data_IF_214290928205
#
_entry.id   IF_214290928205
#
_cell.length_a   1.000
_cell.length_b   1.000
_cell.length_c   1.000
_cell.angle_alpha   90.00
_cell.angle_beta   90.00
_cell.angle_gamma   90.00
#
_symmetry.space_group_name_H-M   'P 1'
#
loop_
_entity.id
_entity.type
_entity.pdbx_description
1 polymer ?
#
# COMPACT_ATOMS: atom_id res chain seq x y z
N UNK A 1 -26.26 -48.47 -11.92
CA UNK A 1 -25.15 -48.05 -10.66
C UNK A 1 -23.96 -47.88 -11.90
N UNK A 2 -23.73 -46.44 -11.54
CA UNK A 2 -22.08 -46.20 -12.15
C UNK A 2 -21.82 -45.40 -10.76
N UNK A 3 -21.04 -45.75 -10.00
CA UNK A 3 -20.37 -45.00 -8.78
C UNK A 3 -19.51 -43.47 -9.65
N UNK A 4 -19.61 -42.62 -9.51
CA UNK A 4 -18.91 -41.28 -9.68
C UNK A 4 -18.06 -40.95 -8.47
N UNK A 5 -16.13 -41.24 -9.27
CA UNK A 5 -15.52 -41.11 -7.91
C UNK A 5 -15.79 -39.38 -8.16
N UNK A 6 -15.92 -38.52 -7.00
CA UNK A 6 -15.88 -37.64 -6.60
C UNK A 6 -14.12 -37.26 -6.65
N UNK A 7 -13.53 -36.65 -7.47
CA UNK A 7 -12.67 -35.67 -6.61
C UNK A 7 -12.54 -34.88 -5.30
N UNK A 8 -12.30 -35.05 -4.45
CA UNK A 8 -11.96 -34.17 -3.38
C UNK A 8 -11.43 -32.54 -3.59
N UNK A 9 -12.32 -31.74 -3.74
CA UNK A 9 -11.72 -29.96 -4.36
C UNK A 9 -9.89 -30.16 -3.73
N UNK A 10 -9.32 -29.39 -4.04
CA UNK A 10 -8.05 -29.11 -3.50
C UNK A 10 -7.69 -28.55 -2.45
N UNK A 11 -7.70 -28.47 -1.53
CA UNK A 11 -7.15 -27.73 0.11
C UNK A 11 -6.98 -26.26 -0.55
N UNK A 12 -7.28 -25.53 0.45
CA UNK A 12 -7.48 -23.91 0.28
C UNK A 12 -5.56 -24.09 0.82
N UNK A 13 -5.23 -23.14 -0.19
CA UNK A 13 -3.73 -23.10 0.41
C UNK A 13 -3.85 -22.00 1.52
N UNK A 14 -2.94 -22.38 2.38
CA UNK A 14 -2.52 -21.39 3.60
C UNK A 14 -2.46 -20.23 3.26
N UNK A 15 -3.72 -19.18 3.36
CA UNK A 15 -2.89 -17.74 3.25
C UNK A 15 -2.32 -17.73 4.62
N UNK A 16 -0.60 -17.42 4.37
CA UNK A 16 0.19 -16.77 5.59
C UNK A 16 -0.53 -15.42 5.59
N UNK A 17 -1.18 -15.53 7.28
CA UNK A 17 -1.52 -14.12 7.70
C UNK A 17 -0.12 -13.74 7.77
N UNK A 18 0.42 -13.10 6.62
CA UNK A 18 1.70 -12.31 7.15
C UNK A 18 1.30 -10.98 8.38
N UNK A 19 1.71 -11.21 9.14
CA UNK A 19 2.23 -10.54 10.12
C UNK A 19 2.38 -9.38 9.79
N UNK A 20 1.59 -8.85 9.94
CA UNK A 20 0.70 -6.99 9.92
C UNK A 20 2.17 -6.55 10.38
N UNK A 21 3.14 -6.30 9.46
CA UNK A 21 4.08 -5.88 9.42
C UNK A 21 3.70 -3.71 9.69
N UNK A 22 5.09 -3.63 11.21
CA UNK A 22 5.34 -2.72 11.43
C UNK A 22 5.12 -1.20 10.23
N UNK A 23 3.79 -0.78 9.82
CA UNK A 23 3.61 -0.01 8.70
C UNK A 23 4.52 1.42 8.42
N UNK A 24 5.01 2.02 9.82
CA UNK A 24 6.47 2.41 9.41
C UNK A 24 7.43 2.46 9.13
N UNK A 25 8.09 3.65 8.24
CA UNK A 25 9.61 3.24 7.56
C UNK A 25 10.00 3.67 8.59
N UNK A 26 11.22 3.12 8.52
CA UNK A 26 12.79 2.87 9.11
C UNK A 26 13.17 4.12 9.55
N UNK A 27 12.83 4.83 8.83
CA UNK A 27 13.32 6.59 8.71
C UNK A 27 12.31 6.83 9.53
N UNK A 28 10.87 7.16 9.24
CA UNK A 28 10.03 7.54 10.16
C UNK A 28 10.44 7.40 11.69
N UNK A 29 10.05 5.55 12.02
CA UNK A 29 10.78 5.46 13.01
C UNK A 29 11.93 6.06 13.79
N UNK A 30 13.08 6.54 13.02
CA UNK A 30 14.45 6.98 13.50
C UNK A 30 13.76 8.57 14.39
N UNK A 31 12.98 8.93 12.67
CA UNK A 31 13.12 10.63 13.20
C UNK A 31 11.60 10.34 13.95
N UNK A 32 10.99 10.13 14.30
CA UNK A 32 9.84 10.38 15.43
C UNK A 32 10.88 10.08 17.27
N UNK A 33 11.80 9.14 17.21
CA UNK A 33 12.69 9.22 17.98
C UNK A 33 13.63 9.72 18.30
N UNK A 34 13.95 10.14 17.50
CA UNK A 34 14.84 11.32 17.68
C UNK A 34 14.53 12.73 18.06
N UNK A 35 13.16 13.04 17.83
CA UNK A 35 12.30 13.86 18.14
C UNK A 35 11.77 14.16 19.32
N UNK A 36 11.18 12.81 19.93
CA UNK A 36 11.10 12.66 21.15
C UNK A 36 12.13 12.61 22.35
N UNK A 37 13.89 12.31 21.89
CA UNK A 37 14.58 12.78 22.71
C UNK A 37 15.01 14.20 22.80
N UNK A 38 14.93 15.10 21.61
CA UNK A 38 14.91 16.39 21.57
C UNK A 38 13.65 16.86 22.45
N UNK A 39 12.41 16.39 22.77
CA UNK A 39 11.85 16.89 23.39
C UNK A 39 12.09 16.98 24.50
N UNK A 40 12.33 15.81 25.08
CA UNK A 40 13.07 14.93 26.42
C UNK A 40 14.01 15.76 27.19
N UNK A 41 14.99 16.72 26.32
CA UNK A 41 16.19 17.16 26.40
C UNK A 41 15.74 18.53 26.80
N UNK A 42 14.56 18.90 26.01
CA UNK A 42 13.97 21.05 26.42
C UNK A 42 13.10 20.54 27.59
N UNK A 43 12.26 19.85 27.40
CA UNK A 43 11.72 19.88 28.98
C UNK A 43 12.63 19.27 30.36
N UNK A 44 13.49 18.20 30.22
CA UNK A 44 14.50 18.60 31.39
C UNK A 44 15.52 20.37 31.16
N UNK A 45 15.95 20.40 30.53
CA UNK A 45 16.41 21.92 30.55
C UNK A 45 15.60 22.58 31.01
N UNK A 46 13.87 23.03 30.90
CA UNK A 46 12.93 23.92 31.33
C UNK A 46 12.92 23.61 32.59
N UNK A 47 12.90 22.51 33.23
CA UNK A 47 12.68 22.11 34.77
C UNK A 47 13.91 22.22 35.07
N UNK A 48 14.85 22.30 34.67
CA UNK A 48 16.36 22.94 35.72
C UNK A 48 16.07 23.82 35.90
N UNK A 49 15.66 24.94 34.58
CA UNK A 49 15.85 26.54 34.71
C UNK A 49 14.77 26.86 35.67
N UNK A 50 13.32 25.70 36.12
CA UNK A 50 12.75 26.41 37.23
C UNK A 50 13.31 25.81 38.56
N UNK A 51 14.49 25.31 38.61
CA UNK A 51 15.08 24.79 39.83
C UNK A 51 15.43 26.27 40.27
N UNK A 52 15.42 26.58 42.07
CA UNK A 52 15.59 27.44 42.62
C UNK A 52 16.96 26.92 43.61
N UNK A 53 17.75 28.23 44.16
CA UNK A 53 18.74 27.44 45.38
C UNK A 53 18.57 26.71 46.42
N UNK A 54 16.88 26.83 46.50
CA UNK A 54 16.68 26.17 47.51
C UNK A 54 16.44 24.15 47.56
N UNK A 55 16.21 24.15 45.67
CA UNK A 55 16.24 22.83 45.74
C UNK A 55 17.61 21.82 45.86
N UNK A 56 16.74 20.84 46.16
CA UNK A 56 18.35 19.58 46.33
C UNK A 56 19.41 19.34 45.38
N UNK A 57 20.56 19.35 45.68
CA UNK A 57 21.74 19.18 44.71
C UNK A 57 21.56 18.60 44.05
N UNK A 58 21.38 17.52 44.87
CA UNK A 58 21.29 15.81 43.95
C UNK A 58 20.12 15.60 42.87
N UNK A 59 19.07 16.41 42.93
CA UNK A 59 17.75 16.51 42.15
C UNK A 59 18.49 17.61 40.41
N UNK A 60 19.37 18.47 41.12
CA UNK A 60 19.60 19.33 40.10
C UNK A 60 20.84 18.31 38.95
N UNK A 61 21.76 17.29 40.25
CA UNK A 61 22.97 16.81 38.99
C UNK A 61 21.92 15.57 38.40
N UNK A 62 20.83 15.27 38.93
CA UNK A 62 20.13 13.66 38.31
C UNK A 62 19.20 14.50 36.87
N UNK A 63 18.98 15.47 36.58
CA UNK A 63 18.89 15.98 35.60
C UNK A 63 19.69 16.30 34.54
N UNK A 64 20.91 16.73 35.24
CA UNK A 64 21.81 17.71 33.95
C UNK A 64 22.42 15.84 33.46
N UNK A 65 22.69 14.49 34.25
CA UNK A 65 23.01 13.60 34.01
C UNK A 65 21.72 13.04 32.79
N UNK A 66 20.58 13.47 33.44
CA UNK A 66 19.54 12.73 32.45
C UNK A 66 19.78 13.41 31.02
N UNK A 67 19.83 14.53 30.80
CA UNK A 67 20.01 15.75 29.88
C UNK A 67 21.29 15.29 28.95
N UNK A 68 22.34 14.85 30.04
CA UNK A 68 23.66 14.38 28.85
C UNK A 68 23.18 12.64 28.38
N UNK A 69 23.01 12.33 28.98
CA UNK A 69 22.56 11.16 28.59
C UNK A 69 21.39 10.75 27.12
N UNK A 70 20.18 11.73 27.17
CA UNK A 70 19.57 12.05 26.22
C UNK A 70 20.02 12.63 25.15
N UNK A 71 21.04 13.94 24.92
CA UNK A 71 22.28 14.29 24.23
C UNK A 71 22.71 13.25 23.27
N UNK A 72 23.71 12.02 24.41
CA UNK A 72 24.39 11.18 23.75
C UNK A 72 23.36 9.93 22.43
N UNK A 73 22.14 9.94 23.22
CA UNK A 73 21.01 9.31 22.70
C UNK A 73 20.94 9.96 21.14
N UNK A 74 20.22 11.24 21.95
CA UNK A 74 19.89 11.95 20.43
C UNK A 74 20.80 12.07 19.14
N UNK A 75 21.74 11.59 19.53
CA UNK A 75 23.32 11.80 18.00
C UNK A 75 23.35 10.53 17.43
N UNK A 76 23.15 9.60 18.51
CA UNK A 76 23.22 8.44 17.88
C UNK A 76 21.75 8.36 16.86
N UNK A 77 20.84 8.81 17.44
CA UNK A 77 19.48 8.76 17.02
C UNK A 77 19.56 9.61 15.50
N UNK A 78 20.48 10.47 15.50
CA UNK A 78 20.09 11.45 14.12
C UNK A 78 21.06 10.74 13.29
N UNK A 79 22.34 10.16 13.52
CA UNK A 79 23.04 8.99 13.00
C UNK A 79 22.08 8.50 11.78
N UNK A 80 21.23 7.10 12.80
CA UNK A 80 20.88 6.28 12.16
C UNK A 80 19.50 6.82 11.12
N UNK A 81 18.71 8.19 11.68
CA UNK A 81 17.96 8.80 11.03
C UNK A 81 18.57 9.13 9.58
N UNK A 82 20.55 9.78 9.64
CA UNK A 82 20.68 10.19 7.95
C UNK A 82 20.82 8.79 8.08
N UNK A 83 21.11 7.80 8.19
CA UNK A 83 21.28 6.70 6.85
C UNK A 83 20.02 6.61 6.57
N UNK A 84 19.18 6.36 7.51
CA UNK A 84 17.67 5.47 6.95
C UNK A 84 16.86 6.84 5.66
N UNK A 85 17.76 8.06 6.00
CA UNK A 85 17.02 8.94 5.05
C UNK A 85 17.92 8.76 3.52
N UNK A 86 18.95 8.44 3.57
CA UNK A 86 19.73 8.40 2.12
C UNK A 86 19.29 6.78 1.62
N UNK A 87 19.11 5.88 2.31
CA UNK A 87 18.43 5.11 1.97
C UNK A 87 16.97 5.16 1.51
N UNK A 88 15.89 5.96 1.72
CA UNK A 88 14.94 6.05 1.63
C UNK A 88 14.78 7.90 0.48
N UNK A 89 15.69 7.96 0.02
CA UNK A 89 16.07 9.83 -0.60
C UNK A 89 14.78 10.52 0.35
N UNK A 90 14.87 10.63 1.40
CA UNK A 90 13.98 11.46 1.93
C UNK A 90 15.14 12.76 2.98
N UNK A 91 16.37 12.97 2.18
CA UNK A 91 17.38 14.09 2.10
C UNK A 91 16.66 15.55 3.19
N UNK A 92 15.69 15.76 2.18
CA UNK A 92 15.02 17.31 2.96
C UNK A 92 14.51 17.36 3.84
N UNK A 93 13.73 15.61 4.04
CA UNK A 93 12.78 15.65 5.91
C UNK A 93 13.92 15.62 6.84
N UNK A 94 15.36 14.91 6.39
CA UNK A 94 16.43 14.82 7.43
C UNK A 94 17.35 16.50 7.55
N UNK A 95 16.85 17.21 6.66
CA UNK A 95 17.53 18.30 6.55
C UNK A 95 16.93 19.51 7.50
N UNK A 96 15.79 19.19 8.10
CA UNK A 96 14.73 19.58 9.07
C UNK A 96 15.10 19.48 10.01
N UNK A 97 14.79 17.74 10.50
CA UNK A 97 15.02 17.40 11.48
C UNK A 97 16.43 17.56 12.26
N UNK A 98 17.68 17.91 11.07
CA UNK A 98 18.91 17.87 11.63
C UNK A 98 18.77 19.39 12.31
N UNK A 99 18.10 20.45 11.15
CA UNK A 99 18.66 21.80 11.48
C UNK A 99 17.99 21.79 13.46
N UNK A 100 16.61 21.13 13.88
CA UNK A 100 16.06 21.44 14.88
C UNK A 100 16.70 20.34 15.84
N UNK A 101 17.93 19.20 15.69
CA UNK A 101 18.61 18.86 16.24
C UNK A 101 19.68 19.58 17.00
N UNK A 102 20.72 20.49 15.89
CA UNK A 102 21.37 21.19 15.81
C UNK A 102 20.76 22.39 16.97
N UNK A 103 19.68 23.16 16.51
CA UNK A 103 18.87 23.82 17.79
C UNK A 103 19.08 23.43 18.97
N UNK A 104 18.68 22.23 19.40
CA UNK A 104 18.63 21.60 20.70
C UNK A 104 19.92 21.66 20.90
N UNK A 105 21.06 21.24 20.75
CA UNK A 105 22.51 20.91 20.81
C UNK A 105 23.18 21.96 21.47
N UNK A 106 23.09 23.40 20.60
CA UNK A 106 23.23 24.56 20.59
C UNK A 106 22.98 25.05 22.18
N UNK A 107 21.90 25.04 22.08
CA UNK A 107 20.86 25.17 23.93
C UNK A 107 21.38 24.38 24.92
N UNK A 108 22.04 22.67 24.54
CA UNK A 108 22.56 22.80 25.85
C UNK A 108 23.73 23.20 25.85
N UNK A 109 24.43 23.31 24.40
CA UNK A 109 26.16 23.80 24.97
C UNK A 109 25.79 25.29 25.78
N UNK A 110 24.78 26.46 25.17
CA UNK A 110 24.55 27.46 25.93
C UNK A 110 24.51 27.40 26.96
N UNK A 111 23.32 26.64 27.54
CA UNK A 111 23.46 26.30 29.13
C UNK A 111 24.03 25.40 30.26
N UNK A 112 24.94 24.50 29.09
CA UNK A 112 26.21 24.10 30.06
C UNK A 112 27.21 24.04 29.59
N UNK A 113 27.49 24.54 28.72
CA UNK A 113 29.00 24.35 28.07
C UNK A 113 29.34 25.63 28.96
N UNK A 114 29.39 26.99 28.86
CA UNK A 114 29.48 28.01 30.16
C UNK A 114 29.73 27.16 31.64
N UNK A 115 29.44 26.36 32.18
CA UNK A 115 29.79 26.10 33.01
C UNK A 115 31.24 24.94 32.93
N UNK A 116 31.27 24.45 31.92
CA UNK A 116 32.22 23.42 31.58
C UNK A 116 33.21 24.74 31.04
N UNK A 117 33.30 26.08 31.31
CA UNK A 117 34.34 27.04 30.83
C UNK A 117 35.21 27.20 32.50
N UNK A 118 35.02 27.06 33.26
CA UNK A 118 35.43 27.27 34.53
C UNK A 118 36.81 26.31 34.75
N UNK A 119 37.19 25.02 33.61
CA UNK A 119 37.74 24.07 34.06
C UNK A 119 38.03 23.13 32.81
N UNK A 120 38.93 23.79 31.64
CA UNK A 120 39.11 22.69 30.58
C UNK A 120 38.94 23.41 29.16
N UNK A 121 40.72 24.02 28.88
CA UNK A 121 41.13 24.19 27.68
C UNK A 121 41.15 23.04 27.11
N UNK A 122 40.32 23.43 25.78
CA UNK A 122 40.35 22.75 24.17
C UNK A 122 39.69 21.85 23.88
N UNK A 123 39.01 21.59 22.82
CA UNK A 123 38.37 21.00 22.60
C UNK A 123 37.01 21.34 21.55
N UNK A 124 37.80 21.82 20.59
CA UNK A 124 37.11 21.93 19.04
C UNK A 124 36.75 20.79 18.43
N UNK A 125 35.09 20.40 18.44
CA UNK A 125 35.09 18.95 17.55
C UNK A 125 33.95 19.90 16.82
N UNK A 126 34.05 20.80 15.76
CA UNK A 126 33.47 21.14 14.71
C UNK A 126 33.72 20.33 14.02
N UNK A 127 32.23 19.42 13.74
CA UNK A 127 32.23 18.84 12.70
C UNK A 127 30.97 19.40 11.65
N UNK A 128 32.20 19.83 10.72
CA UNK A 128 31.50 20.36 9.32
C UNK A 128 31.68 19.38 8.21
N UNK A 129 30.59 18.66 7.87
CA UNK A 129 30.77 18.02 6.63
C UNK A 129 30.07 18.65 5.66
N UNK A 130 30.60 19.45 4.94
CA UNK A 130 30.57 20.25 3.16
C UNK A 130 31.52 21.23 2.81
N UNK A 131 31.71 20.88 1.93
CA UNK A 131 32.95 21.52 1.09
C UNK A 131 32.18 22.79 0.16
N UNK A 132 32.92 23.03 -0.13
CA UNK A 132 32.36 24.42 -1.56
C UNK A 132 33.04 25.93 -1.75
N UNK A 133 34.05 26.19 -2.19
CA UNK A 133 34.59 27.53 -2.43
C UNK A 133 33.74 28.52 -2.88
N UNK A 134 33.93 29.70 -2.14
CA UNK A 134 33.99 31.17 -2.63
C UNK A 134 34.84 32.41 -1.77
N UNK A 135 35.27 32.56 -2.16
CA UNK A 135 36.17 33.84 -1.48
C UNK A 135 35.58 35.22 -1.46
N UNK A 136 35.39 35.67 -0.60
CA UNK A 136 35.70 36.90 0.47
C UNK A 136 35.42 36.87 1.70
N UNK A 137 36.34 37.66 2.33
CA UNK A 137 36.76 38.72 4.04
C UNK A 137 37.03 40.14 3.94
N UNK A 138 37.22 40.97 4.51
CA UNK A 138 35.97 41.23 5.05
C UNK A 138 35.68 42.70 5.58
N UNK A 139 34.05 43.47 5.65
CA UNK A 139 34.68 44.92 6.20
C UNK A 139 33.20 44.93 7.28
N UNK A 140 33.73 45.68 8.41
CA UNK A 140 32.82 46.12 8.78
C UNK A 140 32.32 46.04 10.37
N UNK A 141 33.37 46.44 11.30
CA UNK A 141 32.84 46.98 12.89
C UNK A 141 31.12 47.68 13.21
N UNK A 142 31.07 46.65 14.21
CA UNK A 142 30.22 47.68 15.22
C UNK A 142 29.10 46.43 16.29
N UNK A 143 29.62 46.38 17.43
CA UNK A 143 29.76 47.58 19.00
C UNK A 143 29.95 46.28 19.79
N UNK A 144 30.97 46.42 20.45
CA UNK A 144 31.10 45.86 22.07
C UNK A 144 30.64 46.97 22.92
N UNK A 145 28.72 45.84 23.08
CA UNK A 145 28.29 46.32 24.13
C UNK A 145 29.15 45.53 25.30
N UNK A 146 29.70 46.31 26.35
CA UNK A 146 29.81 45.58 27.16
C UNK A 146 28.75 45.81 28.16
N UNK A 147 27.95 44.37 28.55
CA UNK A 147 26.81 44.58 29.69
C UNK A 147 27.83 43.50 30.53
N UNK A 148 27.32 44.48 31.96
CA UNK A 148 28.01 43.86 32.80
C UNK A 148 26.71 42.93 33.75
N UNK A 149 26.09 42.47 32.57
CA UNK A 149 25.12 41.57 33.02
C UNK A 149 25.51 39.90 34.03
N UNK A 150 25.16 39.62 35.10
CA UNK A 150 24.57 38.85 35.82
C UNK A 150 24.93 37.83 35.25
N UNK A 151 26.26 36.83 35.42
CA UNK A 151 26.90 35.62 34.47
C UNK A 151 25.36 33.96 34.67
N UNK A 152 24.26 34.53 34.86
CA UNK A 152 23.00 33.74 34.81
C UNK A 152 22.85 33.57 33.43
N UNK A 153 23.02 31.90 33.09
CA UNK A 153 22.51 31.53 31.72
C UNK A 153 21.03 31.66 31.40
N UNK A 154 20.99 32.57 29.90
CA UNK A 154 19.77 32.83 29.70
C UNK A 154 18.59 31.20 29.87
N UNK A 155 17.37 31.93 30.70
CA UNK A 155 16.37 30.80 31.36
C UNK A 155 15.55 30.80 29.70
N UNK A 156 15.14 29.36 29.29
CA UNK A 156 15.02 28.52 28.36
C UNK A 156 13.93 27.77 29.02
N UNK A 157 12.36 27.93 28.58
CA UNK A 157 11.20 27.35 28.91
C UNK A 157 10.74 26.86 27.09
N UNK A 158 10.79 25.76 26.44
CA UNK A 158 9.66 24.65 26.21
C UNK A 158 8.47 25.33 25.12
N UNK A 159 7.88 25.70 26.15
CA UNK A 159 6.41 26.34 25.94
C UNK A 159 6.71 27.53 25.32
N UNK A 160 7.69 28.82 25.10
CA UNK A 160 7.70 29.29 24.26
C UNK A 160 8.47 28.95 23.16
N UNK A 161 9.12 28.45 23.02
CA UNK A 161 9.82 27.40 21.58
C UNK A 161 8.74 27.29 20.16
N UNK A 162 7.89 28.34 19.85
CA UNK A 162 7.41 28.27 19.05
C UNK A 162 7.39 27.14 17.50
N UNK A 163 9.08 27.54 17.17
CA UNK A 163 9.30 26.86 15.99
C UNK A 163 9.23 25.12 15.74
N UNK A 164 9.48 25.05 17.73
CA UNK A 164 9.42 23.22 17.43
C UNK A 164 8.07 22.65 17.52
N UNK A 165 7.65 23.67 18.22
CA UNK A 165 6.21 23.29 18.20
C UNK A 165 5.30 23.03 17.29
N UNK A 166 5.31 23.92 16.33
CA UNK A 166 5.25 23.96 14.48
C UNK A 166 5.52 22.98 14.40
N UNK A 167 7.02 22.50 14.32
CA UNK A 167 7.59 21.01 13.64
C UNK A 167 7.07 19.98 14.69
N UNK A 168 6.87 19.84 15.50
CA UNK A 168 6.22 18.69 16.38
C UNK A 168 5.10 18.70 15.96
N UNK A 169 4.08 19.22 15.76
CA UNK A 169 2.90 18.75 15.82
C UNK A 169 2.60 18.60 13.90
N UNK A 170 3.15 18.99 13.36
CA UNK A 170 3.18 18.74 11.44
C UNK A 170 3.87 17.67 11.31
N UNK A 171 4.70 16.98 12.07
CA UNK A 171 5.13 15.58 11.71
C UNK A 171 4.30 14.72 12.27
N UNK A 172 3.62 15.07 13.77
CA UNK A 172 2.37 13.97 14.15
C UNK A 172 1.33 14.00 13.18
N UNK A 173 1.10 15.50 12.92
CA UNK A 173 0.01 15.06 12.04
C UNK A 173 -0.31 14.39 10.79
N UNK A 174 1.27 14.56 10.25
CA UNK A 174 1.86 13.82 9.30
C UNK A 174 1.47 12.55 9.02
N UNK A 175 1.95 11.86 10.12
CA UNK A 175 2.08 10.56 10.77
C UNK A 175 0.57 10.26 10.96
N UNK A 176 -0.54 10.80 11.56
CA UNK A 176 -1.22 10.35 11.55
C UNK A 176 -2.07 10.68 10.05
N UNK A 177 -1.83 10.96 9.06
CA UNK A 177 -2.47 11.60 8.03
C UNK A 177 -1.86 10.08 7.35
N UNK A 178 -0.78 9.48 7.05
CA UNK A 178 -0.67 8.23 6.73
C UNK A 178 -0.87 7.34 7.19
N UNK A 179 -1.34 6.98 8.36
CA UNK A 179 -1.73 6.20 8.99
C UNK A 179 -3.14 5.55 8.75
N UNK A 180 -3.86 7.01 8.34
CA UNK A 180 -5.56 7.01 8.00
C UNK A 180 -6.04 6.68 6.81
N UNK A 181 -4.46 7.01 5.63
CA UNK A 181 -4.05 6.55 4.70
C UNK A 181 -4.20 5.07 4.26
N UNK A 182 -3.29 4.48 5.15
CA UNK A 182 -3.09 3.11 4.82
C UNK A 182 -4.18 2.29 5.66
N UNK A 183 -5.20 2.48 6.11
CA UNK A 183 -6.28 2.23 6.81
C UNK A 183 -7.49 2.45 5.49
N UNK A 184 -7.15 3.00 4.93
CA UNK A 184 -8.03 3.01 3.68
C UNK A 184 -7.80 2.45 2.41
N UNK A 185 -6.46 1.83 2.33
CA UNK A 185 -6.10 1.04 1.17
C UNK A 185 -6.38 -0.53 2.19
N UNK A 186 -6.27 -0.60 3.37
CA UNK A 186 -6.15 -2.01 3.80
C UNK A 186 -7.91 -2.24 3.87
N UNK A 187 -8.86 -1.14 4.17
CA UNK A 187 -10.19 -1.47 3.70
C UNK A 187 -10.37 -2.08 2.00
N UNK A 188 -9.80 -1.08 1.28
CA UNK A 188 -9.75 -1.14 -0.08
C UNK A 188 -9.00 -2.69 -0.50
N UNK A 189 -8.36 -2.92 -0.23
CA UNK A 189 -7.37 -4.68 -0.55
C UNK A 189 -8.59 -5.29 -0.09
N UNK A 190 -9.58 -4.96 0.91
CA UNK A 190 -10.17 -6.22 1.83
C UNK A 190 -11.49 -5.95 0.54
N UNK A 191 -12.07 -5.17 0.59
CA UNK A 191 -13.25 -5.54 -0.55
C UNK A 191 -12.85 -5.53 -1.90
N UNK A 192 -11.52 -5.54 -2.69
CA UNK A 192 -11.43 -6.05 -3.76
C UNK A 192 -11.30 -7.62 -3.50
N UNK A 193 -10.71 -8.15 -2.40
CA UNK A 193 -10.36 -9.49 -2.08
C UNK A 193 -11.78 -10.19 -1.93
N UNK A 194 -12.71 -9.87 -1.58
CA UNK A 194 -14.23 -10.15 -1.59
C UNK A 194 -14.74 -10.12 -2.79
N UNK A 195 -14.79 -9.51 -3.55
CA UNK A 195 -14.97 -9.06 -4.90
C UNK A 195 -14.69 -10.10 -5.47
N UNK A 196 -12.94 -10.21 -5.83
CA UNK A 196 -12.64 -11.17 -6.38
C UNK A 196 -12.56 -12.66 -5.53
N UNK A 197 -13.57 -13.17 -4.81
CA UNK A 197 -14.00 -14.68 -4.53
C UNK A 197 -15.27 -14.43 -4.88
N UNK A 198 -16.05 -13.45 -4.71
CA UNK A 198 -17.70 -13.29 -5.81
C UNK A 198 -17.64 -13.55 -7.35
N UNK A 199 -16.63 -12.83 -7.84
CA UNK A 199 -16.60 -12.84 -9.36
C UNK A 199 -16.04 -14.77 -9.11
N UNK A 200 -15.28 -15.50 -8.50
CA UNK A 200 -14.92 -16.62 -8.97
C UNK A 200 -15.74 -17.40 -8.43
N UNK A 201 -16.84 -17.20 -7.59
CA UNK A 201 -18.26 -17.86 -7.44
C UNK A 201 -19.55 -17.63 -8.52
N UNK A 202 -19.17 -16.59 -8.60
CA UNK A 202 -20.24 -16.31 -10.08
C UNK A 202 -20.15 -17.65 -11.43
N UNK A 203 -18.31 -17.13 -11.75
CA UNK A 203 -17.82 -17.71 -12.50
C UNK A 203 -17.78 -19.40 -12.86
N UNK A 204 -17.62 -19.89 -11.57
CA UNK A 204 -18.29 -21.43 -11.42
C UNK A 204 -19.30 -21.44 -11.48
N UNK A 205 -20.71 -20.58 -11.11
CA UNK A 205 -21.66 -21.33 -11.33
C UNK A 205 -21.71 -20.44 -12.98
N UNK A 206 -21.76 -20.13 -13.56
CA UNK A 206 -21.88 -19.69 -14.81
C UNK A 206 -21.19 -21.04 -16.14
N UNK A 207 -20.15 -21.57 -15.37
CA UNK A 207 -19.60 -22.60 -15.84
C UNK A 207 -20.30 -23.61 -16.12
N UNK A 208 -20.73 -24.09 -14.44
CA UNK A 208 -22.19 -25.44 -14.67
C UNK A 208 -23.30 -25.03 -15.23
N UNK A 209 -24.03 -23.78 -15.51
CA UNK A 209 -25.43 -23.44 -16.72
C UNK A 209 -24.97 -23.41 -18.06
N UNK A 210 -23.18 -23.05 -18.62
CA UNK A 210 -23.28 -23.40 -19.39
C UNK A 210 -22.35 -24.61 -20.26
N UNK A 211 -22.27 -25.55 -19.46
CA UNK A 211 -22.14 -27.05 -19.25
C UNK A 211 -23.47 -27.57 -19.43
N UNK A 212 -24.68 -27.52 -19.05
CA UNK A 212 -25.72 -27.83 -19.01
C UNK A 212 -26.40 -27.46 -20.29
N UNK A 213 -26.02 -26.14 -20.45
CA UNK A 213 -26.80 -25.24 -22.00
C UNK A 213 -26.21 -26.22 -23.10
N UNK A 214 -24.82 -26.64 -22.99
CA UNK A 214 -23.98 -27.43 -24.16
C UNK A 214 -24.90 -28.45 -23.86
N UNK A 215 -25.04 -29.83 -22.99
CA UNK A 215 -26.08 -30.83 -23.42
C UNK A 215 -27.73 -30.52 -23.68
N UNK A 216 -28.08 -29.59 -23.83
CA UNK A 216 -29.10 -29.11 -24.54
C UNK A 216 -29.35 -28.85 -25.38
N UNK A 217 -27.97 -28.41 -26.02
CA UNK A 217 -28.26 -27.58 -27.46
C UNK A 217 -27.40 -29.64 -28.24
N UNK A 218 -26.82 -30.14 -27.57
CA UNK A 218 -26.29 -31.40 -27.71
C UNK A 218 -27.85 -32.34 -28.43
N UNK A 219 -28.25 -32.62 -27.42
CA UNK A 219 -29.70 -32.90 -27.74
C UNK A 219 -30.56 -32.48 -28.53
N UNK A 220 -30.67 -31.56 -28.65
CA UNK A 220 -31.49 -30.40 -29.75
C UNK A 220 -30.53 -30.68 -30.82
N UNK A 221 -29.89 -31.02 -31.49
CA UNK A 221 -29.03 -31.01 -32.62
C UNK A 221 -29.40 -32.33 -33.07
N UNK A 222 -28.75 -33.49 -32.28
CA UNK A 222 -29.28 -35.03 -31.99
C UNK A 222 -30.94 -35.02 -32.73
N UNK A 223 -32.03 -34.34 -31.80
CA UNK A 223 -33.04 -34.61 -32.13
C UNK A 223 -33.59 -34.18 -33.67
N UNK A 224 -32.90 -32.72 -34.04
CA UNK A 224 -32.91 -32.32 -35.55
C UNK A 224 -32.87 -32.91 -36.45
N UNK A 225 -31.49 -33.55 -36.18
CA UNK A 225 -30.82 -34.04 -37.22
C UNK A 225 -31.82 -35.81 -37.25
N UNK A 226 -31.82 -36.45 -36.23
CA UNK A 226 -32.97 -37.44 -36.22
C UNK A 226 -34.49 -37.07 -37.03
N UNK A 227 -35.04 -36.29 -36.95
CA UNK A 227 -36.12 -35.58 -37.65
C UNK A 227 -36.04 -35.04 -38.99
N UNK A 228 -34.95 -34.19 -39.52
CA UNK A 228 -34.14 -34.81 -40.68
C UNK A 228 -34.14 -35.59 -41.95
N UNK A 229 -33.55 -36.22 -41.20
CA UNK A 229 -33.72 -37.63 -41.76
C UNK A 229 -34.60 -38.29 -41.57
N UNK A 230 -35.77 -38.16 -40.86
CA UNK A 230 -37.17 -38.88 -40.94
C UNK A 230 -37.72 -38.27 -41.90
N UNK A 231 -37.73 -37.09 -42.34
CA UNK A 231 -38.30 -36.22 -42.94
C UNK A 231 -38.02 -36.56 -44.52
N UNK A 232 -36.66 -36.59 -44.89
CA UNK A 232 -35.82 -37.46 -45.81
C UNK A 232 -36.41 -38.54 -46.40
N UNK A 233 -36.70 -39.30 -45.50
CA UNK A 233 -37.19 -40.76 -45.39
C UNK A 233 -38.78 -40.84 -46.47
N UNK A 234 -39.30 -40.17 -45.59
CA UNK A 234 -40.69 -39.42 -45.65
C UNK A 234 -40.82 -39.21 -47.25
N UNK A 235 -40.24 -38.22 -47.84
CA UNK A 235 -39.92 -37.68 -49.19
C UNK A 235 -39.26 -38.60 -49.73
N UNK A 236 -38.35 -39.57 -49.64
CA UNK A 236 -38.16 -40.44 -50.38
C UNK A 236 -39.24 -41.64 -50.88
N UNK A 237 -39.87 -42.28 -49.66
CA UNK A 237 -40.92 -42.80 -49.68
C UNK A 237 -42.58 -42.55 -50.19
N UNK A 238 -42.71 -41.19 -50.24
CA UNK A 238 -43.39 -40.61 -51.17
C UNK A 238 -43.54 -39.88 -52.70
N UNK A 239 -42.05 -39.51 -53.02
CA UNK A 239 -41.32 -40.19 -54.73
C UNK A 239 -42.11 -41.65 -54.49
N UNK A 240 -41.63 -42.31 -54.23
CA UNK A 240 -41.70 -43.43 -54.40
C UNK A 240 -42.77 -44.17 -55.08
N UNK A 241 -44.04 -43.89 -53.87
CA UNK A 241 -44.96 -44.33 -53.99
C UNK A 241 -46.05 -43.38 -55.23
N UNK A 242 -45.34 -41.55 -55.41
CA UNK A 242 -45.62 -41.51 -56.79
C UNK A 242 -45.37 -42.17 -57.77
N UNK A 243 -44.20 -42.39 -57.86
CA UNK A 243 -43.94 -43.31 -59.18
C UNK A 243 -44.73 -44.80 -59.82
N UNK A 244 -45.08 -45.50 -58.11
CA UNK A 244 -45.73 -46.39 -58.97
C UNK A 244 -47.40 -46.11 -59.09
N UNK A 245 -47.55 -44.95 -58.80
CA UNK A 245 -49.03 -44.62 -59.10
C UNK A 245 -49.08 -43.85 -60.55
N UNK A 246 -47.66 -42.98 -61.33
CA UNK A 246 -47.50 -43.17 -61.98
C UNK A 246 -47.45 -44.05 -63.29
N UNK A 247 -46.48 -45.21 -63.07
CA UNK A 247 -46.26 -46.57 -63.54
C UNK A 247 -48.41 -46.92 -63.83
N UNK A 248 -48.60 -47.14 -62.64
CA UNK A 248 -50.09 -47.77 -62.97
C UNK A 248 -51.04 -47.27 -64.01
N UNK A 249 -51.17 -45.62 -63.53
CA UNK A 249 -51.53 -45.43 -64.92
C UNK A 249 -51.63 -45.25 -66.32
N UNK A 250 -49.90 -45.30 -66.36
CA UNK A 250 -49.21 -45.33 -67.84
C UNK A 250 -49.77 -46.92 -68.01
N UNK A 251 -49.91 -47.65 -67.77
CA UNK A 251 -50.41 -49.42 -67.79
C UNK A 251 -51.84 -49.18 -68.19
N UNK A 252 -52.87 -48.84 -67.31
CA UNK A 252 -54.41 -48.24 -67.59
C UNK A 252 -54.20 -47.90 -69.34
N UNK A 253 -53.41 -46.50 -69.03
CA UNK A 253 -53.63 -45.86 -70.62
C UNK A 253 -53.48 -46.67 -71.36
N UNK A 254 -52.18 -47.31 -71.43
CA UNK A 254 -51.99 -48.43 -72.37
C UNK A 254 -52.75 -49.79 -72.86
N UNK A 255 -53.47 -49.87 -72.11
CA UNK A 255 -54.38 -50.65 -72.03
C UNK A 255 -55.56 -50.31 -72.54
N UNK A 256 -55.98 -49.19 -72.04
CA UNK A 256 -57.32 -48.21 -73.15
C UNK A 256 -56.79 -48.44 -74.82
N UNK A 257 -55.83 -47.79 -74.85
CA UNK A 257 -55.10 -47.48 -76.31
C UNK A 257 -55.19 -48.93 -77.13
N UNK A 258 -54.77 -50.04 -76.49
CA UNK A 258 -54.85 -51.18 -76.99
C UNK A 258 -56.24 -51.64 -77.58
N UNK A 259 -57.56 -51.47 -76.26
CA UNK A 259 -58.81 -52.13 -76.81
C UNK A 259 -59.48 -50.94 -77.76
N UNK A 260 -59.06 -49.82 -77.78
CA UNK A 260 -59.43 -49.16 -78.95
C UNK A 260 -59.48 -49.57 -79.94
N UNK A 261 -58.06 -49.83 -80.22
CA UNK A 261 -57.36 -50.22 -81.65
C UNK A 261 -57.96 -52.05 -81.49
N UNK A 262 -58.58 -53.08 -81.15
CA UNK A 262 -59.10 -53.67 -81.07
C UNK A 262 -60.59 -53.29 -81.76
N UNK A 263 -61.21 -52.67 -80.98
CA UNK A 263 -62.35 -52.26 -81.01
C UNK A 263 -62.58 -51.46 -82.87
N UNK A 264 -61.77 -50.55 -83.22
CA UNK A 264 -61.32 -50.21 -84.30
C UNK A 264 -61.01 -50.66 -85.49
N UNK A 265 -60.44 -51.96 -84.76
CA UNK A 265 -59.74 -52.96 -86.33
C UNK A 265 -61.28 -53.59 -86.36
N UNK A 266 -62.51 -54.05 -85.44
CA UNK A 266 -63.20 -54.64 -85.77
C UNK A 266 -64.63 -54.00 -86.19
N UNK A 267 -64.88 -53.00 -86.49
CA UNK A 267 -65.71 -52.52 -87.52
C UNK A 267 -65.14 -51.97 -88.60
#
# INVERSE_FOLDING_TARGET
MLSGSSSPPPPPLPLHEDEVAVTRSPYQEAELHAIALMRSVREHMTVVDRLTAQDSPAKRLELHNSIRKCEAELRVALQEASRHAVMERRADSFCKLQAQGTTTQQLIRAHYGTLAGLGGVGGANHFSLADAEDTTEPVGATDQARDDGDGRAPHYDIAQDHEFHVFFEETQRNDARVDAALDRIEFGVQRIHENAHGIHDELDAQESVLRRAGKKADSNEAAMSGMSRRLQRTIRKLGKSRLITYAVLCVVLLVLIVVIIILGKSL
#
